data_IF_626055971982
#
_entry.id   IF_626055971982
#
_cell.length_a   1.000
_cell.length_b   1.000
_cell.length_c   1.000
_cell.angle_alpha   90.00
_cell.angle_beta   90.00
_cell.angle_gamma   90.00
#
_symmetry.space_group_name_H-M   'P 1'
#
loop_
_entity.id
_entity.type
_entity.pdbx_description
1 polymer ?
#
# COMPACT_ATOMS: atom_id res chain seq x y z
N UNK A 1 -11.78 -21.31 21.60
CA UNK A 1 -11.49 -20.05 21.21
C UNK A 1 -10.07 -19.61 20.79
N UNK A 2 -9.40 -20.05 20.02
CA UNK A 2 -7.96 -20.05 19.67
C UNK A 2 -7.44 -18.78 18.76
N UNK A 3 -8.62 -17.94 18.31
CA UNK A 3 -8.22 -17.26 17.23
C UNK A 3 -8.14 -15.71 18.11
N UNK A 4 -8.88 -15.47 18.90
CA UNK A 4 -8.93 -14.32 19.70
C UNK A 4 -7.28 -14.00 20.44
N UNK A 5 -6.87 -15.01 20.70
CA UNK A 5 -5.25 -15.12 20.91
C UNK A 5 -4.22 -14.53 20.72
N UNK A 6 -4.57 -14.67 18.98
CA UNK A 6 -3.87 -13.99 17.83
C UNK A 6 -4.14 -12.76 17.07
N UNK A 7 -5.15 -12.08 18.06
CA UNK A 7 -5.47 -10.61 17.86
C UNK A 7 -4.56 -9.90 18.49
N UNK A 8 -3.53 -9.00 17.51
CA UNK A 8 -2.98 -8.31 17.96
C UNK A 8 -3.24 -6.71 17.90
N UNK A 9 -2.52 -5.93 18.17
CA UNK A 9 -2.62 -4.27 18.11
C UNK A 9 -2.62 -3.67 16.46
N UNK A 10 -1.86 -4.42 15.85
CA UNK A 10 -1.84 -4.38 14.33
C UNK A 10 -3.13 -4.18 13.58
N UNK A 11 -3.60 -5.76 14.44
CA UNK A 11 -5.41 -5.74 13.60
C UNK A 11 -6.46 -4.99 13.82
N UNK A 12 -6.05 -4.95 15.37
CA UNK A 12 -7.30 -3.38 15.69
C UNK A 12 -6.74 -2.11 14.81
N UNK A 13 -5.76 -1.92 14.81
CA UNK A 13 -5.48 -1.10 14.08
C UNK A 13 -5.49 -0.76 12.48
N UNK A 14 -5.83 -2.25 11.30
CA UNK A 14 -5.99 -2.27 10.29
C UNK A 14 -7.58 -2.29 10.44
N UNK A 15 -8.53 -2.91 11.21
CA UNK A 15 -9.91 -3.14 11.68
C UNK A 15 -10.46 -1.56 11.48
N UNK A 16 -10.10 -0.27 12.20
CA UNK A 16 -10.11 0.66 12.63
C UNK A 16 -9.91 1.30 11.10
N UNK A 17 -8.78 1.32 10.62
CA UNK A 17 -8.79 1.98 8.93
C UNK A 17 -10.08 1.50 7.89
N UNK A 18 -10.15 0.24 7.85
CA UNK A 18 -11.00 -0.30 7.47
C UNK A 18 -12.48 0.48 7.57
N UNK A 19 -12.74 0.12 8.93
CA UNK A 19 -14.40 0.89 8.97
C UNK A 19 -14.50 2.16 9.05
N UNK A 20 -13.34 2.69 9.07
CA UNK A 20 -13.32 4.26 8.90
C UNK A 20 -13.55 4.73 7.45
N UNK A 21 -13.00 3.47 6.62
CA UNK A 21 -12.70 3.63 5.14
C UNK A 21 -14.33 3.66 4.70
N UNK A 22 -14.71 2.81 4.98
CA UNK A 22 -16.19 1.92 4.70
C UNK A 22 -17.04 3.42 4.89
N UNK A 23 -16.87 3.84 6.06
CA UNK A 23 -18.24 5.25 6.34
C UNK A 23 -17.59 6.57 5.88
N UNK A 24 -16.40 6.21 5.18
CA UNK A 24 -16.08 7.55 4.39
C UNK A 24 -16.41 7.60 3.14
N UNK A 25 -16.26 6.21 2.34
CA UNK A 25 -16.54 6.18 1.36
C UNK A 25 -18.34 6.20 1.02
N UNK A 26 -18.66 5.62 2.18
CA UNK A 26 -20.41 5.74 2.41
C UNK A 26 -20.56 7.21 1.62
N UNK A 27 -20.13 8.35 2.72
CA UNK A 27 -20.32 9.58 2.93
C UNK A 27 -19.92 10.36 1.22
N UNK A 28 -19.41 9.69 0.82
CA UNK A 28 -18.13 10.41 -0.75
C UNK A 28 -18.88 9.72 -1.72
N UNK A 29 -19.60 8.69 -1.70
CA UNK A 29 -19.99 7.98 -2.86
C UNK A 29 -19.07 7.41 -3.87
N UNK A 30 -19.65 6.49 -4.79
CA UNK A 30 -18.88 5.29 -5.58
C UNK A 30 -17.63 6.22 -6.48
N UNK A 31 -18.25 6.91 -7.48
CA UNK A 31 -17.24 7.63 -8.34
C UNK A 31 -16.08 8.45 -7.83
N UNK A 32 -16.63 9.45 -6.90
CA UNK A 32 -15.64 10.21 -5.90
C UNK A 32 -14.45 9.33 -5.31
N UNK A 33 -14.76 8.21 -4.65
CA UNK A 33 -13.93 7.27 -4.09
C UNK A 33 -13.08 6.41 -5.09
N UNK A 34 -13.78 5.86 -6.17
CA UNK A 34 -13.17 5.68 -7.52
C UNK A 34 -11.70 5.54 -7.85
N UNK A 35 -11.79 7.24 -8.04
CA UNK A 35 -11.18 7.68 -8.77
C UNK A 35 -9.88 7.91 -7.57
N UNK A 36 -10.08 8.34 -6.38
CA UNK A 36 -9.40 7.83 -5.18
C UNK A 36 -8.58 6.80 -5.10
N UNK A 37 -9.35 6.29 -4.80
CA UNK A 37 -8.63 3.98 -5.13
C UNK A 37 -7.35 4.08 -5.98
N UNK A 38 -7.91 4.61 -7.47
CA UNK A 38 -6.62 4.55 -8.32
C UNK A 38 -5.78 5.18 -8.61
N UNK A 39 -5.68 6.47 -8.09
CA UNK A 39 -4.77 7.82 -7.49
C UNK A 39 -3.90 7.11 -6.27
N UNK A 40 -4.03 6.35 -5.19
CA UNK A 40 -3.60 5.79 -4.84
C UNK A 40 -2.57 4.24 -4.77
N UNK A 41 -3.57 3.38 -5.71
CA UNK A 41 -2.84 2.45 -6.78
C UNK A 41 -1.60 3.19 -7.20
N UNK A 42 -1.44 4.20 -8.07
CA UNK A 42 -0.92 4.60 -8.75
C UNK A 42 0.10 4.92 -7.68
N UNK A 43 -0.21 5.39 -6.70
CA UNK A 43 1.48 6.47 -5.86
C UNK A 43 1.36 5.42 -5.09
N UNK A 44 1.10 4.09 -4.79
CA UNK A 44 2.03 2.80 -4.15
C UNK A 44 2.55 2.06 -5.05
N UNK A 45 2.30 2.06 -6.78
CA UNK A 45 3.15 2.07 -7.44
C UNK A 45 4.41 2.30 -7.69
N UNK A 46 4.07 3.80 -7.96
CA UNK A 46 5.43 4.78 -8.21
C UNK A 46 6.30 4.83 -6.38
N UNK A 47 5.50 4.54 -5.74
CA UNK A 47 6.70 4.56 -4.80
C UNK A 47 7.38 3.10 -4.23
N UNK A 48 7.16 2.11 -4.76
CA UNK A 48 7.59 1.07 -4.32
C UNK A 48 9.17 0.91 -5.52
N UNK A 49 8.62 1.63 -6.67
CA UNK A 49 9.57 1.60 -8.05
C UNK A 49 11.07 3.32 -7.70
N UNK A 50 10.56 4.34 -7.28
CA UNK A 50 11.14 5.47 -7.23
C UNK A 50 12.06 5.65 -5.81
N UNK A 51 11.63 4.75 -4.84
CA UNK A 51 12.26 4.86 -3.24
C UNK A 51 13.62 4.79 -3.62
N UNK A 52 14.18 3.79 -3.71
CA UNK A 52 15.58 3.12 -3.54
C UNK A 52 16.57 4.08 -4.32
N UNK A 53 15.89 5.10 -4.91
CA UNK A 53 16.77 6.07 -6.15
C UNK A 53 16.74 7.10 -5.19
N UNK A 54 15.55 7.89 -5.28
CA UNK A 54 15.51 8.52 -3.88
C UNK A 54 16.56 8.57 -2.48
N UNK A 55 16.16 7.29 -2.08
CA UNK A 55 16.93 7.46 -0.87
C UNK A 55 18.53 7.11 -1.12
N UNK A 56 18.93 7.05 -2.58
CA UNK A 56 20.58 6.93 -2.74
C UNK A 56 20.68 8.36 -2.86
N UNK A 57 19.83 8.92 -3.46
CA UNK A 57 19.94 10.33 -3.56
C UNK A 57 20.48 11.26 -2.27
N UNK A 58 19.50 11.34 -1.31
CA UNK A 58 18.91 11.71 0.08
C UNK A 58 20.27 11.16 0.75
N UNK A 59 21.10 10.04 0.89
CA UNK A 59 21.71 9.32 1.59
C UNK A 59 23.33 10.05 0.94
N UNK A 60 23.53 10.29 -0.17
CA UNK A 60 24.26 10.82 -0.45
C UNK A 60 24.87 12.70 -0.35
N UNK A 61 23.22 13.24 0.05
CA UNK A 61 23.42 14.76 0.56
C UNK A 61 23.12 15.19 1.38
N UNK A 62 22.15 14.40 2.38
CA UNK A 62 22.19 14.51 4.21
C UNK A 62 22.72 13.72 4.98
N UNK A 63 23.63 13.01 4.16
CA UNK A 63 24.27 12.32 5.51
C UNK A 63 23.60 11.14 6.47
N UNK A 64 21.97 10.55 6.04
CA UNK A 64 21.32 10.14 6.78
C UNK A 64 21.68 8.42 6.93
N UNK A 65 21.52 7.45 7.89
CA UNK A 65 21.54 6.16 7.19
C UNK A 65 20.44 5.88 6.45
N UNK A 66 20.97 4.45 5.43
CA UNK A 66 19.95 4.31 4.17
C UNK A 66 18.44 3.93 4.78
N UNK A 67 18.53 2.95 5.78
CA UNK A 67 17.14 2.46 6.36
C UNK A 67 16.21 3.55 6.92
N UNK A 68 16.75 4.76 7.33
CA UNK A 68 16.13 6.02 7.27
C UNK A 68 15.57 6.75 6.01
N UNK A 69 16.84 6.76 5.36
CA UNK A 69 16.47 7.57 3.82
C UNK A 69 15.41 7.01 2.57
N UNK A 70 14.94 5.38 2.90
CA UNK A 70 14.15 4.35 2.57
C UNK A 70 13.04 4.74 2.85
N UNK A 71 12.51 4.78 4.16
CA UNK A 71 11.46 5.36 4.81
C UNK A 71 11.04 6.69 3.78
N UNK A 72 11.72 7.80 4.67
CA UNK A 72 11.68 8.89 3.91
C UNK A 72 11.31 8.90 2.22
N UNK A 73 11.72 8.66 2.03
CA UNK A 73 11.89 8.05 0.05
C UNK A 73 10.36 7.58 -0.41
N UNK A 74 10.16 6.58 0.11
CA UNK A 74 8.81 5.90 -0.21
C UNK A 74 7.77 6.41 0.33
N UNK A 75 7.97 7.27 1.86
CA UNK A 75 6.40 8.13 1.86
C UNK A 75 6.86 9.61 1.38
N UNK A 76 7.42 10.11 0.52
CA UNK A 76 7.50 11.39 0.00
C UNK A 76 7.34 10.66 -1.10
N UNK A 77 7.64 9.91 -2.04
CA UNK A 77 6.91 9.73 -3.33
C UNK A 77 5.30 9.13 -3.09
N UNK A 78 4.71 8.58 -1.86
CA UNK A 78 4.06 8.29 -2.01
C UNK A 78 3.02 9.42 -1.60
N UNK A 79 3.49 10.16 -0.80
CA UNK A 79 2.51 11.35 -0.67
C UNK A 79 2.20 12.48 -1.89
N UNK A 80 3.99 12.79 -2.50
CA UNK A 80 3.96 13.13 -3.57
C UNK A 80 2.91 13.04 -4.69
N UNK A 81 2.87 11.70 -5.23
CA UNK A 81 2.37 11.04 -6.14
C UNK A 81 0.98 10.97 -6.03
N UNK A 82 0.30 10.76 -4.63
CA UNK A 82 -1.01 10.91 -4.30
C UNK A 82 -1.23 12.20 -4.20
N UNK A 83 -0.98 13.39 -3.68
CA UNK A 83 -0.94 14.54 -4.08
C UNK A 83 -1.32 15.24 -5.36
N UNK A 84 -0.58 15.02 -6.18
CA UNK A 84 -0.90 15.48 -7.64
C UNK A 84 -2.11 14.42 -8.00
N UNK A 85 -2.65 12.69 -8.27
CA UNK A 85 -3.81 12.13 -8.04
C UNK A 85 -4.96 13.15 -7.80
N UNK A 86 -4.86 13.47 -6.21
CA UNK A 86 -6.20 14.48 -5.73
C UNK A 86 -5.91 15.65 -5.95
N UNK A 87 -5.15 15.97 -6.65
CA UNK A 87 -5.45 17.85 -7.28
C UNK A 87 -6.59 17.08 -8.84
N UNK A 88 -6.00 15.78 -9.51
CA UNK A 88 -6.31 15.83 -10.69
C UNK A 88 -8.21 15.27 -10.28
N UNK A 89 -8.15 14.34 -9.58
CA UNK A 89 -9.57 14.07 -8.89
C UNK A 89 -10.42 15.14 -8.57
N UNK A 90 -9.82 16.26 -7.91
CA UNK A 90 -10.64 17.43 -7.59
C UNK A 90 -11.10 18.06 -8.87
N UNK A 91 -10.33 17.95 -9.72
CA UNK A 91 -11.09 18.90 -11.03
C UNK A 91 -11.82 17.88 -12.08
N UNK A 92 -11.73 16.64 -11.80
CA UNK A 92 -12.94 15.80 -12.37
C UNK A 92 -13.91 15.81 -10.99
N UNK A 93 -14.25 15.46 -9.90
CA UNK A 93 -15.18 15.96 -9.24
C UNK A 93 -15.81 17.28 -9.33
N UNK A 94 -15.30 18.65 -10.32
CA UNK A 94 -16.06 19.53 -10.54
C UNK A 94 -16.68 19.11 -11.77
N UNK A 95 -16.05 18.89 -12.82
CA UNK A 95 -16.75 18.03 -13.71
C UNK A 95 -17.97 17.43 -13.94
N UNK A 96 -17.44 16.03 -13.03
CA UNK A 96 -19.06 15.26 -13.09
C UNK A 96 -20.26 15.77 -12.25
N UNK A 97 -19.58 16.84 -11.61
CA UNK A 97 -20.79 17.21 -11.18
C UNK A 97 -21.85 17.72 -11.84
N UNK A 98 -21.37 18.19 -13.16
CA UNK A 98 -22.53 18.78 -14.05
C UNK A 98 -23.16 17.78 -14.79
N UNK A 99 -23.02 16.22 -15.38
CA UNK A 99 -23.77 15.75 -15.90
C UNK A 99 -23.68 14.55 -15.12
N UNK A 100 -24.91 13.91 -14.86
CA UNK A 100 -24.96 12.25 -15.03
C UNK A 100 -25.99 12.61 -14.05
N UNK A 101 -27.18 11.90 -14.35
CA UNK A 101 -28.57 10.86 -14.05
C UNK A 101 -28.82 11.37 -12.49
N UNK A 102 -29.79 11.94 -11.72
CA UNK A 102 -30.15 11.89 -10.44
C UNK A 102 -30.74 10.86 -9.76
N UNK A 103 -31.00 9.66 -10.58
CA UNK A 103 -31.87 8.83 -10.42
C UNK A 103 -31.17 7.45 -10.20
N UNK A 104 -30.12 6.91 -10.78
CA UNK A 104 -29.58 6.24 -11.31
C UNK A 104 -28.43 5.73 -10.39
N UNK A 105 -27.75 7.16 -9.74
CA UNK A 105 -27.18 7.52 -9.24
C UNK A 105 -26.89 7.22 -7.51
N UNK A 106 -28.31 6.75 -6.89
CA UNK A 106 -29.13 7.24 -5.82
C UNK A 106 -28.21 5.45 -4.80
N UNK A 107 -28.59 4.52 -5.76
CA UNK A 107 -28.28 3.14 -5.21
C UNK A 107 -26.90 2.92 -5.38
N UNK A 108 -26.13 3.05 -6.70
CA UNK A 108 -25.24 3.32 -6.99
C UNK A 108 -24.00 3.47 -5.73
N UNK A 109 -24.40 4.43 -6.04
CA UNK A 109 -23.47 5.35 -4.83
C UNK A 109 -23.69 4.91 -2.84
N UNK A 110 -24.96 4.76 -2.66
CA UNK A 110 -25.59 4.38 -1.47
C UNK A 110 -24.53 2.87 -1.08
N UNK A 111 -24.62 2.10 -2.16
CA UNK A 111 -24.01 0.20 -1.98
C UNK A 111 -22.72 0.31 -2.64
N UNK A 112 -22.47 1.37 -3.31
CA UNK A 112 -20.92 1.40 -4.53
C UNK A 112 -19.73 1.80 -3.63
N UNK A 113 -20.55 3.15 -2.66
CA UNK A 113 -19.45 3.86 -2.14
C UNK A 113 -18.86 2.77 -0.69
N UNK A 114 -19.92 2.27 -0.02
CA UNK A 114 -18.99 1.37 1.25
C UNK A 114 -17.71 0.34 0.19
N UNK A 115 -18.25 -0.63 -0.59
CA UNK A 115 -17.71 -1.42 -1.05
C UNK A 115 -16.41 -0.62 -1.90
N UNK A 116 -16.01 0.54 -2.55
CA UNK A 116 -15.10 0.88 -2.84
C UNK A 116 -14.30 1.45 -1.49
N UNK A 117 -15.41 1.96 0.12
CA UNK A 117 -14.58 2.27 0.48
C UNK A 117 -13.54 1.08 1.59
N UNK A 118 -14.19 -0.24 1.44
CA UNK A 118 -13.54 -1.32 1.67
C UNK A 118 -12.25 -1.37 1.56
N UNK A 119 -12.62 -1.34 0.09
CA UNK A 119 -11.46 -1.65 -0.97
C UNK A 119 -10.15 -0.53 -0.60
N UNK A 120 -10.88 0.47 -0.53
CA UNK A 120 -9.74 1.96 -0.16
C UNK A 120 -8.67 1.24 1.35
N UNK A 121 -9.86 0.45 2.42
CA UNK A 121 -8.68 1.01 3.56
C UNK A 121 -7.97 -0.36 3.33
N UNK A 122 -8.73 -1.59 2.46
CA UNK A 122 -7.68 -2.66 2.47
C UNK A 122 -6.28 -1.82 1.66
N UNK A 123 -6.29 -1.29 0.80
CA UNK A 123 -5.07 -0.60 0.15
C UNK A 123 -4.27 0.88 1.34
N UNK A 124 -4.81 1.17 1.87
CA UNK A 124 -4.30 2.16 2.51
C UNK A 124 -3.69 0.97 4.22
N UNK A 125 -4.58 0.01 4.78
CA UNK A 125 -3.72 -0.73 5.26
C UNK A 125 -2.67 -1.67 4.78
N UNK A 126 -2.74 -2.01 3.95
CA UNK A 126 -1.59 -2.96 2.72
C UNK A 126 -0.64 -1.75 2.80
N UNK A 127 -0.72 -0.59 2.62
CA UNK A 127 0.08 0.85 2.16
C UNK A 127 1.27 0.95 4.01
N UNK A 128 0.09 0.85 5.24
CA UNK A 128 0.94 1.46 6.30
C UNK A 128 1.51 0.05 6.52
N UNK A 129 0.87 -1.14 6.08
CA UNK A 129 2.07 -2.32 6.76
C UNK A 129 3.49 -2.33 5.64
N UNK A 130 3.18 -2.15 4.86
CA UNK A 130 4.23 -1.81 3.94
C UNK A 130 5.58 -0.76 4.44
N UNK A 131 4.95 0.35 5.02
CA UNK A 131 5.69 1.59 6.20
C UNK A 131 6.22 0.35 7.60
N UNK A 132 5.23 -0.13 8.05
CA UNK A 132 5.65 -1.00 9.27
C UNK A 132 7.17 -1.94 9.04
N UNK A 133 7.27 -2.74 7.32
CA UNK A 133 8.10 -3.03 7.48
C UNK A 133 9.39 -2.47 7.18
N UNK A 134 9.60 -1.22 6.87
CA UNK A 134 10.35 -0.19 6.36
C UNK A 134 10.97 -0.05 7.96
N UNK A 135 10.16 0.00 8.79
CA UNK A 135 10.95 0.25 9.95
C UNK A 135 11.90 -0.74 10.67
N UNK A 136 12.67 -0.11 11.08
CA UNK A 136 14.06 -1.39 11.40
C UNK A 136 13.71 -1.46 13.50
N UNK A 137 12.88 -1.98 13.69
CA UNK A 137 12.08 -2.39 15.10
C UNK A 137 11.44 -3.44 15.30
N UNK A 138 12.28 -4.65 15.37
CA UNK A 138 12.25 -6.17 16.00
C UNK A 138 10.48 -6.15 16.59
N UNK A 139 10.12 -5.50 17.30
CA UNK A 139 8.98 -5.58 17.72
C UNK A 139 7.77 -5.18 16.75
N UNK A 140 7.92 -4.19 16.22
CA UNK A 140 6.85 -3.48 15.40
C UNK A 140 6.73 -4.70 14.04
N UNK A 141 7.86 -4.97 13.93
CA UNK A 141 7.73 -6.70 12.36
C UNK A 141 7.26 -7.56 13.09
N UNK A 142 7.81 -7.75 13.95
CA UNK A 142 7.19 -9.48 14.52
C UNK A 142 5.45 -9.39 14.96
N UNK A 143 5.10 -7.77 15.67
CA UNK A 143 3.84 -7.62 15.70
C UNK A 143 3.00 -7.54 14.68
N UNK A 144 3.31 -7.26 13.12
CA UNK A 144 3.27 -7.23 12.57
C UNK A 144 3.15 -8.28 11.60
N UNK A 145 3.93 -9.89 11.87
CA UNK A 145 4.21 -10.95 11.29
C UNK A 145 3.61 -11.98 11.77
N UNK A 146 3.91 -12.22 13.09
CA UNK A 146 3.71 -13.54 13.46
C UNK A 146 2.73 -13.53 14.95
N UNK A 147 2.48 -12.61 15.20
CA UNK A 147 1.32 -11.97 15.74
C UNK A 147 -0.01 -12.02 15.68
N UNK A 148 -0.40 -11.63 14.37
CA UNK A 148 -1.47 -11.39 13.31
C UNK A 148 -2.16 -12.32 12.26
N UNK A 149 -3.10 -12.56 12.18
CA UNK A 149 -3.59 -12.80 11.55
C UNK A 149 -4.04 -11.97 10.31
N UNK A 150 -4.16 -10.36 9.99
CA UNK A 150 -4.11 -10.09 9.12
C UNK A 150 -2.56 -9.86 8.51
N UNK A 151 -1.71 -9.58 9.38
CA UNK A 151 -0.39 -9.74 8.71
C UNK A 151 0.10 -10.76 7.70
N UNK A 152 -0.55 -11.82 7.99
CA UNK A 152 0.17 -12.90 6.72
C UNK A 152 -0.64 -12.37 5.53
N UNK A 153 -2.13 -12.04 5.33
CA UNK A 153 -2.91 -11.38 4.20
C UNK A 153 -1.85 -10.64 3.41
N UNK A 154 -1.88 -9.27 4.17
CA UNK A 154 -0.83 -8.41 3.78
C UNK A 154 0.32 -8.81 3.57
N UNK A 155 1.24 -9.19 3.86
CA UNK A 155 2.03 -10.32 3.24
C UNK A 155 2.39 -10.67 2.49
N UNK A 156 1.28 -11.37 1.70
CA UNK A 156 0.72 -11.99 0.00
C UNK A 156 0.82 -11.06 -0.40
N UNK A 157 -0.60 -10.18 -0.23
CA UNK A 157 -0.96 -9.14 -1.06
C UNK A 157 0.50 -7.96 -1.40
N UNK A 158 1.52 -7.77 -0.55
CA UNK A 158 2.63 -6.92 -0.56
C UNK A 158 3.60 -7.60 -1.66
N UNK A 159 3.66 -9.07 -1.75
CA UNK A 159 4.38 -9.98 -2.67
C UNK A 159 3.56 -9.44 -4.16
N UNK A 160 2.94 -9.68 -4.16
CA UNK A 160 2.08 -10.01 -5.37
C UNK A 160 1.84 -8.49 -5.93
N UNK A 161 1.72 -7.27 -5.31
CA UNK A 161 2.14 -6.27 -5.39
C UNK A 161 3.26 -5.60 -6.20
N UNK A 162 3.85 -6.54 -5.56
CA UNK A 162 5.47 -6.07 -6.17
C UNK A 162 6.33 -6.97 -7.06
N UNK A 163 5.46 -8.64 -7.95
CA UNK A 163 5.59 -8.94 -8.73
C UNK A 163 5.54 -8.51 -9.44
N UNK A 164 3.89 -7.63 -9.94
CA UNK A 164 3.02 -7.30 -10.76
C UNK A 164 3.89 -5.67 -10.64
N UNK A 165 4.26 -4.93 -10.12
CA UNK A 165 5.24 -4.02 -10.50
C UNK A 165 5.89 -4.02 -11.08
N UNK A 166 7.08 -5.16 -10.83
CA UNK A 166 8.10 -5.35 -11.87
C UNK A 166 7.73 -5.98 -13.17
N UNK A 167 6.95 -6.92 -13.25
CA UNK A 167 6.32 -7.18 -14.82
C UNK A 167 5.60 -5.76 -15.51
N UNK A 168 5.09 -4.71 -15.16
CA UNK A 168 4.47 -3.97 -15.58
C UNK A 168 5.50 -2.91 -16.13
N UNK A 169 6.50 -2.74 -15.77
CA UNK A 169 7.74 -1.67 -15.43
C UNK A 169 8.98 -2.25 -16.12
N UNK A 170 9.61 -2.84 -16.66
CA UNK A 170 10.80 -3.56 -16.86
C UNK A 170 11.78 -2.78 -15.97
N UNK A 171 12.80 -2.64 -15.23
CA UNK A 171 13.46 -1.95 -14.76
C UNK A 171 14.95 -2.26 -14.76
N UNK A 172 15.90 -1.11 -15.35
CA UNK A 172 17.35 -1.71 -16.32
C UNK A 172 17.52 -2.54 -14.62
N UNK A 173 17.73 -2.28 -13.55
CA UNK A 173 17.88 -2.98 -12.27
C UNK A 173 16.97 -3.51 -11.50
N UNK A 174 17.15 -4.88 -11.04
CA UNK A 174 15.93 -5.66 -10.14
C UNK A 174 15.88 -4.64 -9.15
N UNK A 175 14.81 -4.17 -8.67
CA UNK A 175 14.35 -3.47 -7.67
C UNK A 175 14.52 -4.10 -6.28
N UNK A 176 15.47 -3.34 -5.51
CA UNK A 176 15.84 -4.02 -4.21
C UNK A 176 15.27 -3.87 -3.13
N UNK A 177 14.89 -5.15 -2.97
CA UNK A 177 13.68 -5.08 -2.09
C UNK A 177 13.94 -6.02 -0.70
N UNK A 178 15.43 -6.52 -1.02
CA UNK A 178 16.46 -6.61 0.25
C UNK A 178 15.96 -5.92 1.66
N UNK A 179 15.89 -4.86 1.54
CA UNK A 179 15.29 -3.85 2.65
C UNK A 179 13.52 -4.19 3.00
N UNK A 180 12.94 -4.32 2.26
CA UNK A 180 11.11 -5.25 2.67
C UNK A 180 11.19 -6.42 2.87
N UNK A 181 12.28 -7.28 2.28
CA UNK A 181 12.60 -8.65 2.21
C UNK A 181 13.42 -9.35 3.74
N UNK A 182 14.50 -8.14 4.08
CA UNK A 182 15.27 -8.87 4.95
C UNK A 182 14.58 -9.10 6.11
N UNK A 183 13.68 -7.95 6.72
CA UNK A 183 12.41 -8.23 7.17
C UNK A 183 12.01 -9.94 7.20
N UNK A 184 11.71 -10.76 5.87
CA UNK A 184 11.05 -11.04 5.38
C UNK A 184 12.18 -12.13 5.22
N UNK A 185 13.33 -12.21 5.87
CA UNK A 185 14.67 -13.39 5.51
C UNK A 185 14.42 -13.92 6.67
N UNK A 186 14.02 -14.00 7.97
CA UNK A 186 13.61 -14.63 8.89
C UNK A 186 12.34 -15.95 9.06
N UNK A 187 11.47 -15.62 7.31
CA UNK A 187 10.94 -16.47 6.89
C UNK A 187 11.38 -17.78 6.90
N UNK A 188 11.18 -18.98 7.02
CA UNK A 188 11.39 -19.96 6.68
C UNK A 188 10.88 -20.43 4.74
N UNK A 189 10.71 -19.37 3.78
CA UNK A 189 10.10 -19.25 3.13
C UNK A 189 11.33 -19.68 1.55
N UNK A 190 11.42 -21.09 1.71
CA UNK A 190 11.96 -22.29 0.71
C UNK A 190 11.39 -21.05 -0.79
N UNK A 191 10.47 -20.00 -0.73
CA UNK A 191 10.36 -19.35 -2.23
C UNK A 191 10.34 -18.47 -2.81
N UNK A 192 11.49 -17.67 -1.79
CA UNK A 192 12.11 -16.31 -2.24
C UNK A 192 13.33 -17.00 -2.95
N UNK A 193 13.96 -17.89 -2.55
CA UNK A 193 15.28 -18.39 -3.63
C UNK A 193 15.13 -17.89 -4.91
N UNK A 194 16.08 -16.99 -5.42
CA UNK A 194 15.79 -16.59 -6.78
C UNK A 194 15.43 -18.58 -7.57
N UNK A 195 14.73 -18.50 -8.04
CA UNK A 195 14.90 -19.92 -9.43
C UNK A 195 16.20 -20.09 -9.74
N UNK A 196 16.38 -21.08 -9.77
CA UNK A 196 18.02 -21.37 -9.93
C UNK A 196 17.68 -21.21 -11.56
N UNK A 197 18.47 -20.39 -12.25
CA UNK A 197 18.29 -19.91 -13.44
C UNK A 197 19.11 -20.96 -13.67
N UNK A 198 18.22 -22.34 -14.55
CA UNK A 198 18.50 -23.44 -15.42
C UNK A 198 19.90 -23.15 -16.03
N UNK A 199 20.91 -22.25 -16.37
CA UNK A 199 21.41 -22.26 -16.93
C UNK A 199 21.67 -23.39 -17.39
N UNK A 200 22.24 -24.02 -18.45
CA UNK A 200 22.77 -25.29 -19.44
C UNK A 200 22.02 -26.06 -19.26
#
# INVERSE_FOLDING_TARGET
>A
MEWVSRVNWVDVLFLIIILRSIYVGSQRGFFAELFNILGMGIAIVLSIHFYSRIAAFITKYLYIPLNISNIISFLAVAFLAHLLFQFTTGLIKKVVKVEIFPNFNKWINAFGGPIIGFCKGMMVSLFIFLVLLLIPISYVVNSAKDGSLSGQFFARSARTLYEKTVGIIPSTRPVDITPLLAGAESLKFKMFQPKKSDKL
#
